data_IF_408003876718
#
_entry.id   IF_408003876718
#
_cell.length_a   1.000
_cell.length_b   1.000
_cell.length_c   1.000
_cell.angle_alpha   90.00
_cell.angle_beta   90.00
_cell.angle_gamma   90.00
#
_symmetry.space_group_name_H-M   'P 1'
#
loop_
_entity.id
_entity.type
_entity.pdbx_description
1 polymer ?
#
# COMPACT_ATOMS: atom_id res chain seq x y z
N UNK A 1 -7.80 3.76 3.94
CA UNK A 1 -8.59 3.50 5.19
C UNK A 1 -7.89 2.38 6.21
N UNK A 2 -7.02 3.02 7.73
CA UNK A 2 -6.52 2.08 8.45
C UNK A 2 -7.97 1.05 8.58
N UNK A 3 -8.11 0.34 8.68
CA UNK A 3 -8.80 -1.35 8.77
C UNK A 3 -8.77 -1.05 10.62
N UNK A 4 -9.36 -1.30 12.10
CA UNK A 4 -9.29 -1.54 13.18
C UNK A 4 -8.51 -2.60 13.29
N UNK A 5 -8.57 -3.70 11.87
CA UNK A 5 -7.69 -4.95 12.57
C UNK A 5 -5.76 -4.54 12.47
N UNK A 6 -5.75 -3.73 10.86
CA UNK A 6 -4.30 -2.94 11.27
C UNK A 6 -4.25 -2.16 12.14
N UNK A 7 -4.92 -1.69 13.03
CA UNK A 7 -4.29 -1.08 14.35
C UNK A 7 -4.33 -2.25 15.34
N UNK A 8 -5.02 -2.85 15.60
CA UNK A 8 -4.82 -3.86 16.74
C UNK A 8 -4.03 -4.57 15.83
N UNK A 9 -3.29 -4.95 14.97
CA UNK A 9 -2.17 -5.75 14.71
C UNK A 9 -1.10 -5.13 14.69
N UNK A 10 -0.53 -3.76 14.35
CA UNK A 10 0.13 -2.93 14.43
C UNK A 10 0.40 -2.71 16.58
N UNK A 11 -0.81 -2.76 17.14
CA UNK A 11 -0.71 -2.47 18.69
C UNK A 11 -0.04 -4.33 19.50
N UNK A 12 -0.65 -5.39 18.72
CA UNK A 12 -0.14 -6.38 19.01
C UNK A 12 1.52 -6.58 19.06
N UNK A 13 1.66 -6.28 17.76
CA UNK A 13 3.11 -6.46 17.40
C UNK A 13 4.06 -5.59 18.54
N UNK A 14 3.90 -5.00 18.21
CA UNK A 14 4.36 -3.72 19.63
C UNK A 14 4.85 -4.41 21.34
N UNK A 15 3.12 -4.70 21.37
CA UNK A 15 3.46 -5.57 22.20
C UNK A 15 4.13 -6.52 22.76
N UNK A 16 4.47 -7.31 21.37
CA UNK A 16 4.93 -8.41 21.41
C UNK A 16 6.40 -7.97 21.31
N UNK A 17 6.82 -7.00 20.41
CA UNK A 17 8.35 -6.51 20.78
C UNK A 17 8.90 -6.02 21.97
N UNK A 18 7.82 -5.46 22.72
CA UNK A 18 7.85 -5.09 23.89
C UNK A 18 8.71 -5.62 25.19
N UNK A 19 7.88 -6.90 25.08
CA UNK A 19 7.73 -8.23 26.10
C UNK A 19 9.53 -8.74 25.49
N UNK A 20 9.61 -9.00 24.20
CA UNK A 20 10.82 -9.45 24.06
C UNK A 20 12.02 -8.40 24.14
N UNK A 21 11.72 -7.30 24.21
CA UNK A 21 12.94 -6.45 24.30
C UNK A 21 12.89 -6.19 26.11
N UNK A 22 11.71 -6.35 26.55
CA UNK A 22 12.00 -6.91 28.03
C UNK A 22 12.97 -8.13 28.85
N UNK A 23 12.80 -8.50 27.62
CA UNK A 23 13.46 -10.40 28.38
C UNK A 23 15.17 -9.97 27.38
N UNK A 24 14.99 -9.96 26.55
CA UNK A 24 16.55 -9.19 26.18
C UNK A 24 17.40 -8.30 27.79
N UNK A 25 16.71 -7.57 28.34
CA UNK A 25 17.31 -6.53 28.61
C UNK A 25 17.44 -7.32 30.46
N UNK A 26 16.71 -7.99 30.68
CA UNK A 26 16.32 -9.04 31.67
C UNK A 26 18.04 -10.10 31.78
N UNK A 27 18.28 -10.83 30.43
CA UNK A 27 18.93 -11.43 30.41
C UNK A 27 20.20 -10.98 29.68
N UNK A 28 20.32 -9.77 29.58
CA UNK A 28 21.83 -10.07 28.69
C UNK A 28 22.13 -8.39 28.66
N UNK A 29 23.41 -7.94 29.16
CA UNK A 29 23.66 -6.38 29.00
C UNK A 29 24.29 -5.88 28.00
N UNK A 30 23.83 -6.79 27.02
CA UNK A 30 24.28 -5.65 25.94
C UNK A 30 23.31 -5.21 25.09
N UNK A 31 23.67 -4.15 24.65
CA UNK A 31 22.30 -3.11 24.09
C UNK A 31 22.49 -3.33 22.58
N UNK A 32 23.41 -4.11 21.96
CA UNK A 32 23.34 -4.25 20.73
C UNK A 32 22.29 -5.42 19.80
N UNK A 33 21.19 -6.37 21.11
CA UNK A 33 20.35 -7.13 20.44
C UNK A 33 19.04 -6.17 21.16
N UNK A 34 19.20 -4.66 21.52
CA UNK A 34 18.15 -4.12 21.26
C UNK A 34 18.02 -3.71 20.60
N UNK A 35 18.98 -2.95 19.85
CA UNK A 35 19.45 -1.80 18.59
C UNK A 35 18.70 -2.90 17.19
N UNK A 36 18.90 -4.76 17.31
CA UNK A 36 18.73 -5.81 16.17
C UNK A 36 17.39 -5.90 15.92
N UNK A 37 16.98 -5.88 17.32
CA UNK A 37 15.06 -6.08 17.68
C UNK A 37 14.43 -4.88 17.14
N UNK A 38 15.09 -3.32 17.12
CA UNK A 38 14.66 -2.21 16.78
C UNK A 38 14.67 -2.01 15.21
N UNK A 39 15.79 -3.04 14.90
CA UNK A 39 15.79 -2.68 13.29
C UNK A 39 14.76 -3.84 12.51
N UNK A 40 15.21 -5.06 13.11
CA UNK A 40 13.42 -5.97 12.77
C UNK A 40 12.22 -5.69 12.94
N UNK A 41 12.06 -4.79 13.51
CA UNK A 41 10.73 -3.86 14.26
C UNK A 41 10.32 -2.96 12.69
N UNK A 42 11.47 -2.09 12.47
CA UNK A 42 11.31 -1.02 11.42
C UNK A 42 10.95 -1.85 10.37
N UNK A 43 11.59 -2.84 9.78
CA UNK A 43 11.49 -3.77 8.11
C UNK A 43 10.11 -4.36 8.51
N UNK A 44 9.41 -5.07 9.71
CA UNK A 44 8.09 -5.76 9.33
C UNK A 44 7.11 -4.34 9.72
N UNK A 45 7.11 -3.67 10.27
CA UNK A 45 5.94 -2.27 10.37
C UNK A 45 6.12 -1.85 8.91
N UNK A 46 7.38 -1.70 7.81
CA UNK A 46 7.14 -1.14 6.44
C UNK A 46 6.49 -2.05 6.05
N UNK A 47 6.81 -3.40 6.18
CA UNK A 47 6.53 -4.22 5.14
C UNK A 47 5.13 -4.49 5.40
N UNK A 48 4.23 -4.54 6.56
CA UNK A 48 2.50 -4.40 7.05
C UNK A 48 2.20 -3.18 6.13
N UNK A 49 2.78 -2.19 6.26
CA UNK A 49 2.04 -0.67 5.65
C UNK A 49 2.47 -0.99 4.21
N UNK A 50 3.22 -1.12 3.46
CA UNK A 50 3.43 -1.46 2.28
C UNK A 50 2.11 -2.33 1.68
N UNK A 51 1.87 -3.06 2.36
CA UNK A 51 0.74 -4.04 1.65
C UNK A 51 -0.39 -4.30 2.09
N UNK A 52 -0.80 -3.25 2.66
CA UNK A 52 -1.88 -2.52 3.38
C UNK A 52 -2.71 -2.80 1.60
N UNK A 53 -4.56 -3.20 1.35
CA UNK A 53 -5.26 -3.56 0.66
C UNK A 53 -6.08 -2.61 0.26
N UNK A 54 -5.83 -1.80 -0.86
CA UNK A 54 -7.15 -0.64 -0.91
C UNK A 54 -8.00 -1.19 -2.57
N UNK A 55 -8.36 -2.56 -2.68
CA UNK A 55 -9.25 -3.09 -4.07
C UNK A 55 -10.47 -2.65 -3.05
N UNK A 56 -10.50 -3.55 -1.96
CA UNK A 56 -12.06 -3.15 -1.66
C UNK A 56 -12.37 -1.36 -1.58
N UNK A 57 -11.87 -0.45 -1.70
CA UNK A 57 -12.30 0.85 -1.52
C UNK A 57 -12.37 1.70 -2.98
N UNK A 58 -11.86 0.52 -3.82
CA UNK A 58 -12.15 1.08 -5.62
C UNK A 58 -12.72 0.42 -6.44
N UNK A 59 -13.23 -0.42 -6.14
CA UNK A 59 -13.77 -1.42 -6.63
C UNK A 59 -14.94 -1.09 -7.41
N UNK A 60 -15.28 -0.08 -7.15
CA UNK A 60 -16.95 0.24 -7.49
C UNK A 60 -16.67 1.81 -8.81
N UNK A 61 -15.32 1.82 -8.04
CA UNK A 61 -14.66 3.06 -8.84
C UNK A 61 -14.25 2.54 -10.64
N UNK A 62 -13.62 1.17 -10.25
CA UNK A 62 -13.13 0.90 -11.27
C UNK A 62 -13.65 -0.25 -12.20
N UNK A 63 -15.12 -0.48 -11.42
CA UNK A 63 -16.24 -1.13 -12.38
C UNK A 63 -17.17 -0.03 -13.47
N UNK A 64 -16.67 1.34 -12.65
CA UNK A 64 -17.57 2.19 -13.47
C UNK A 64 -16.56 2.55 -14.57
N UNK A 65 -15.41 1.91 -14.89
CA UNK A 65 -14.23 2.39 -15.93
C UNK A 65 -14.44 1.43 -16.74
N UNK A 66 -15.49 -0.16 -16.60
CA UNK A 66 -15.38 -1.05 -17.56
C UNK A 66 -14.35 -1.93 -17.10
N UNK A 67 -13.72 -2.14 -15.42
CA UNK A 67 -13.00 -2.91 -15.36
C UNK A 67 -13.07 -3.81 -13.75
N UNK A 68 -13.63 -4.93 -13.82
CA UNK A 68 -13.42 -6.09 -12.42
C UNK A 68 -12.27 -6.15 -12.06
N UNK A 69 -11.95 -5.85 -10.88
CA UNK A 69 -11.05 -6.15 -10.18
C UNK A 69 -10.56 -7.54 -9.45
N UNK A 70 -10.01 -8.03 -9.78
CA UNK A 70 -9.44 -9.29 -9.47
C UNK A 70 -8.53 -9.47 -8.01
N UNK A 71 -7.28 -8.92 -8.30
CA UNK A 71 -6.09 -8.95 -7.60
C UNK A 71 -5.64 -7.38 -7.96
N UNK A 72 -4.80 -7.10 -6.41
CA UNK A 72 -4.08 -6.29 -6.19
C UNK A 72 -2.39 -6.57 -5.42
N UNK A 73 -1.64 -6.03 -6.01
CA UNK A 73 -0.32 -6.07 -5.20
C UNK A 73 0.23 -4.17 -5.32
N UNK A 74 1.54 -4.30 -4.62
CA UNK A 74 2.12 -2.66 -4.43
C UNK A 74 2.82 -2.92 -5.64
N UNK A 75 3.14 -1.77 -6.25
CA UNK A 75 4.08 -1.50 -6.65
C UNK A 75 5.38 -1.75 -6.68
N UNK A 76 6.17 -2.05 -7.31
CA UNK A 76 7.92 -2.86 -7.41
C UNK A 76 8.14 -1.57 -7.46
N UNK A 77 10.09 -1.30 -7.57
CA UNK A 77 10.39 -0.38 -7.07
C UNK A 77 10.54 -0.10 -8.41
N UNK A 78 11.10 -0.70 -9.93
CA UNK A 78 11.05 -0.49 -10.92
C UNK A 78 9.69 -0.22 -11.56
N UNK A 79 8.84 -0.43 -11.28
CA UNK A 79 7.67 -0.01 -11.94
C UNK A 79 7.04 1.35 -11.54
N UNK A 80 8.17 1.94 -10.77
CA UNK A 80 7.57 3.28 -10.39
C UNK A 80 8.97 4.22 -11.16
N UNK A 81 8.43 3.96 -12.70
CA UNK A 81 9.35 4.95 -13.75
C UNK A 81 8.38 6.27 -13.78
N UNK A 82 7.98 6.36 -13.55
CA UNK A 82 6.61 8.30 -13.20
C UNK A 82 7.18 8.15 -12.05
N UNK A 83 7.75 9.22 -11.66
CA UNK A 83 7.57 10.34 -10.57
C UNK A 83 6.71 10.31 -10.18
N UNK A 84 5.79 10.17 -8.72
CA UNK A 84 4.46 10.09 -8.32
C UNK A 84 5.01 11.94 -7.84
N UNK A 85 4.77 13.22 -9.37
CA UNK A 85 5.30 14.17 -8.92
C UNK A 85 3.94 14.53 -8.41
N UNK A 86 3.88 15.20 -7.08
CA UNK A 86 2.24 15.34 -6.38
C UNK A 86 1.69 16.55 -7.26
N UNK A 87 0.92 15.64 -8.13
CA UNK A 87 0.06 16.10 -9.06
C UNK A 87 -0.96 17.18 -8.67
N UNK A 88 -1.13 18.44 -7.60
CA UNK A 88 -1.33 18.99 -7.09
C UNK A 88 -0.69 19.49 -5.68
N UNK A 89 -0.32 20.56 -5.62
CA UNK A 89 -0.19 21.45 -4.38
C UNK A 89 -1.47 22.02 -4.13
N UNK A 90 -1.36 21.61 -2.66
CA UNK A 90 -2.76 23.08 -1.91
C UNK A 90 -1.87 23.44 -0.77
N UNK A 91 -1.74 25.19 -1.13
CA UNK A 91 -1.29 26.05 -0.45
C UNK A 91 0.27 25.74 -0.42
N UNK A 92 0.91 25.33 -1.96
CA UNK A 92 1.94 24.93 -2.28
C UNK A 92 2.59 24.36 -1.29
N UNK A 93 1.80 23.57 -0.35
CA UNK A 93 2.73 22.26 0.19
C UNK A 93 2.33 21.02 -0.96
N UNK A 94 3.26 20.23 -1.04
CA UNK A 94 2.85 18.72 -1.36
C UNK A 94 2.08 17.93 -0.78
N UNK A 95 0.78 17.69 -1.77
CA UNK A 95 0.15 16.32 -1.53
C UNK A 95 0.14 15.77 -0.09
N UNK A 96 1.51 15.01 -0.02
CA UNK A 96 1.90 13.99 0.88
C UNK A 96 2.09 14.45 2.21
N UNK A 97 1.90 15.69 2.24
CA UNK A 97 2.09 16.52 4.42
C UNK A 97 0.07 16.63 4.42
N UNK A 98 -0.52 15.99 3.53
CA UNK A 98 -1.87 16.39 4.04
C UNK A 98 -2.26 14.66 4.78
N UNK A 99 -2.51 14.58 6.05
CA UNK A 99 -3.11 13.30 6.25
C UNK A 99 -4.51 12.60 5.65
N UNK A 100 -5.25 13.22 5.11
CA UNK A 100 -6.42 12.95 5.11
C UNK A 100 -6.35 12.65 3.28
N UNK A 101 -5.37 12.98 2.18
CA UNK A 101 -5.34 13.08 0.85
C UNK A 101 -4.35 11.87 0.85
N UNK A 102 -4.53 11.08 0.45
CA UNK A 102 -3.52 9.58 0.30
C UNK A 102 -3.18 9.74 -1.07
N UNK A 103 -2.33 8.55 -1.38
CA UNK A 103 -2.16 8.76 -3.13
C UNK A 103 -1.06 6.98 -2.97
N UNK A 104 -1.65 6.42 -3.31
CA UNK A 104 -1.18 4.70 -3.75
C UNK A 104 -0.80 4.26 -4.74
N UNK A 105 0.50 3.89 -5.15
CA UNK A 105 0.39 3.83 -6.68
C UNK A 105 0.49 1.56 -6.06
N UNK A 106 -0.17 1.36 -7.09
CA UNK A 106 -1.38 -0.20 -7.02
C UNK A 106 -1.10 -0.62 -8.42
N UNK A 107 -0.63 -1.81 -8.47
CA UNK A 107 -0.70 -2.64 -9.41
C UNK A 107 -2.19 -3.37 -9.51
N UNK A 108 -3.22 -3.49 -10.36
CA UNK A 108 -4.49 -4.40 -10.37
C UNK A 108 -4.04 -5.41 -11.27
N UNK A 109 -4.60 -6.45 -11.28
CA UNK A 109 -5.19 -7.19 -12.22
C UNK A 109 -6.46 -7.39 -12.39
N UNK A 110 -7.23 -6.84 -13.72
CA UNK A 110 -8.56 -6.98 -13.64
C UNK A 110 -8.96 -7.40 -15.12
N UNK A 111 -10.59 -7.66 -14.88
CA UNK A 111 -10.83 -8.53 -16.42
C UNK A 111 -11.52 -7.21 -16.69
N UNK A 112 -11.65 -6.63 -17.86
CA UNK A 112 -12.32 -5.61 -19.08
C UNK A 112 -13.80 -6.55 -18.94
N UNK A 113 -14.96 -5.69 -19.34
CA UNK A 113 -16.33 -5.91 -19.93
C UNK A 113 -16.18 -6.56 -20.92
N UNK A 114 -15.37 -6.90 -21.84
CA UNK A 114 -15.01 -8.27 -23.14
C UNK A 114 -14.30 -9.49 -22.56
N UNK A 115 -14.04 -9.27 -21.55
CA UNK A 115 -13.65 -10.93 -20.76
C UNK A 115 -11.80 -10.91 -20.85
N UNK A 116 -11.33 -9.94 -21.17
CA UNK A 116 -9.80 -9.99 -21.48
C UNK A 116 -9.23 -9.96 -20.20
N UNK A 117 -8.14 -10.60 -19.49
CA UNK A 117 -7.33 -9.90 -18.23
C UNK A 117 -6.54 -8.98 -19.01
N UNK A 118 -6.18 -8.04 -17.75
CA UNK A 118 -5.24 -7.18 -17.64
C UNK A 118 -4.67 -6.72 -16.46
N UNK A 119 -3.53 -6.50 -16.83
CA UNK A 119 -2.66 -5.61 -15.75
C UNK A 119 -2.49 -4.11 -15.98
N UNK A 120 -2.68 -3.36 -14.86
CA UNK A 120 -3.66 -1.58 -14.96
C UNK A 120 -2.25 -1.52 -13.32
N UNK A 121 -1.10 -0.68 -13.80
CA UNK A 121 -0.40 0.15 -12.81
C UNK A 121 -1.64 1.74 -13.05
N UNK A 122 -1.80 1.50 -11.64
CA UNK A 122 -2.67 2.87 -11.37
C UNK A 122 -2.33 3.71 -10.12
N UNK A 123 -2.39 5.23 -10.46
CA UNK A 123 -2.11 5.67 -9.34
C UNK A 123 -3.43 6.00 -8.56
N UNK A 124 -3.87 5.72 -7.33
CA UNK A 124 -5.00 6.51 -6.81
C UNK A 124 -4.76 7.31 -5.72
N UNK A 125 -5.74 8.02 -5.62
CA UNK A 125 -5.25 9.69 -4.76
C UNK A 125 -6.55 9.97 -4.43
N UNK A 126 -7.18 9.51 -3.12
CA UNK A 126 -8.25 9.74 -2.08
C UNK A 126 -8.42 11.18 -2.19
N UNK A 127 -9.03 12.21 -2.51
CA UNK A 127 -9.54 13.30 -1.83
C UNK A 127 -10.53 14.01 -0.58
N UNK A 128 -10.39 14.90 -0.21
CA UNK A 128 -11.26 15.68 0.97
C UNK A 128 -12.34 15.14 1.12
N UNK A 129 -13.09 15.65 -0.02
CA UNK A 129 -14.29 14.90 -0.44
C UNK A 129 -14.53 13.46 0.22
N UNK A 130 -13.53 12.61 -0.09
CA UNK A 130 -13.75 11.54 0.05
C UNK A 130 -14.23 10.78 -1.18
N UNK A 131 -13.79 11.30 -2.08
CA UNK A 131 -14.05 10.24 -3.73
C UNK A 131 -12.57 10.35 -4.01
N UNK A 132 -12.13 9.32 -5.22
CA UNK A 132 -11.25 8.37 -5.44
C UNK A 132 -10.90 9.40 -6.77
N UNK A 133 -9.85 9.45 -6.75
CA UNK A 133 -9.11 10.17 -8.05
C UNK A 133 -8.15 8.50 -8.87
N UNK A 134 -8.41 8.15 -9.88
CA UNK A 134 -7.87 7.05 -10.23
C UNK A 134 -7.27 7.32 -11.57
N UNK A 135 -5.98 7.30 -11.71
CA UNK A 135 -5.17 7.45 -12.82
C UNK A 135 -4.53 6.26 -13.28
N UNK A 136 -5.06 5.70 -14.28
CA UNK A 136 -4.10 4.79 -15.14
C UNK A 136 -2.87 5.15 -15.49
N UNK A 137 -1.65 4.66 -15.35
CA UNK A 137 -0.30 5.12 -15.97
C UNK A 137 -0.25 3.97 -16.96
N UNK A 138 -0.30 2.70 -16.55
CA UNK A 138 -0.08 1.53 -18.28
C UNK A 138 -0.91 0.63 -17.78
N UNK A 139 -1.18 -0.07 -19.09
CA UNK A 139 -1.76 -1.41 -19.26
C UNK A 139 -1.41 -2.32 -20.22
N UNK A 140 -1.08 -3.45 -19.16
CA UNK A 140 -0.52 -4.86 -20.20
C UNK A 140 -1.81 -5.53 -20.28
N UNK A 141 -2.08 -6.34 -21.40
CA UNK A 141 -2.26 -7.40 -22.03
C UNK A 141 -2.22 -8.66 -21.11
N UNK A 142 -2.63 -9.49 -20.92
CA UNK A 142 -2.59 -10.84 -19.84
C UNK A 142 -2.53 -11.71 -20.94
N UNK A 143 -1.41 -12.15 -21.51
CA UNK A 143 -1.92 -13.10 -22.49
C UNK A 143 -1.86 -14.83 -21.81
N UNK A 144 -3.50 -15.32 -22.21
CA UNK A 144 -3.16 -16.83 -21.11
C UNK A 144 -2.10 -17.27 -21.44
N UNK A 145 -1.15 -17.64 -21.06
CA UNK A 145 -0.16 -18.70 -20.88
C UNK A 145 -0.74 -19.92 -21.46
N UNK A 146 -0.34 -20.27 -22.98
CA UNK A 146 -0.87 -21.17 -23.18
C UNK A 146 -0.14 -22.92 -22.54
N UNK A 147 -0.55 -23.84 -22.01
CA UNK A 147 -0.73 -24.33 -20.41
C UNK A 147 0.44 -25.63 -21.21
#
# INVERSE_FOLDING_TARGET
MVKIIDIIGIFVLTIIYFFIGIGIMLETENAFYLVLLFLTYLLIYRFLKSRKRIIVYIHDDFRKMGYKLISERPLKLFEQEFSIKPSATINNLPISRYSYIRQFGRVFTAETDKGKLVELNAVVTKLWDGKNNIRIISKKEIEPSDG
#
